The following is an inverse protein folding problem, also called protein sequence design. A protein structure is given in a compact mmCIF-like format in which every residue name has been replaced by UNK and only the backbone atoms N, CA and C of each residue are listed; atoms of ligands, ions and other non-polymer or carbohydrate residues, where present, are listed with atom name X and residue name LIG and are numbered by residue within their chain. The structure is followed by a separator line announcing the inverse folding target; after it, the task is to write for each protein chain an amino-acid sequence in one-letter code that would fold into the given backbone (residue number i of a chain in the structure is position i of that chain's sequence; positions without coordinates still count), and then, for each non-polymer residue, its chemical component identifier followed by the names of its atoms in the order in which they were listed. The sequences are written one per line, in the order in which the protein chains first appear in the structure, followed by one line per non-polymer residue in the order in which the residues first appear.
data_IF_532012747167
#
_entry.id   IF_532012747167
#
_cell.length_a   1.000
_cell.length_b   1.000
_cell.length_c   1.000
_cell.angle_alpha   90.00
_cell.angle_beta   90.00
_cell.angle_gamma   90.00
#
_symmetry.space_group_name_H-M   'P 1'
#
loop_
_entity.id
_entity.type
_entity.pdbx_description
1 polymer ?
#
# COMPACT_ATOMS: atom_id res chain seq x y z
N UNK A 1 4.34 9.93 -110.88
CA UNK A 1 5.52 9.87 -110.01
C UNK A 1 6.01 10.68 -108.67
N UNK A 2 5.51 11.80 -108.93
CA UNK A 2 5.87 12.64 -107.61
C UNK A 2 5.58 13.02 -106.37
N UNK A 3 4.06 12.46 -106.42
CA UNK A 3 3.44 12.36 -105.33
C UNK A 3 3.84 11.16 -104.01
N UNK A 4 4.50 10.28 -104.88
CA UNK A 4 4.82 8.96 -104.09
C UNK A 4 5.92 9.35 -103.22
N UNK A 5 6.81 10.08 -103.84
CA UNK A 5 8.51 10.46 -102.89
C UNK A 5 8.00 11.08 -102.37
N UNK A 6 7.46 12.17 -102.04
CA UNK A 6 7.08 13.27 -101.03
C UNK A 6 6.48 12.50 -99.86
N UNK A 7 5.44 11.69 -99.75
CA UNK A 7 4.64 11.20 -98.69
C UNK A 7 6.07 10.46 -98.19
N UNK A 8 6.91 9.32 -98.99
CA UNK A 8 8.18 8.69 -98.20
C UNK A 8 9.13 9.62 -97.47
N UNK A 9 8.91 10.60 -98.28
CA UNK A 9 10.25 11.75 -97.15
C UNK A 9 9.43 12.21 -95.91
N UNK A 10 7.62 12.43 -95.64
CA UNK A 10 7.27 12.85 -94.91
C UNK A 10 7.46 11.75 -93.90
N UNK A 11 6.88 10.88 -94.26
CA UNK A 11 6.42 9.42 -93.54
C UNK A 11 7.65 9.46 -92.83
N UNK A 12 9.58 9.52 -93.73
CA UNK A 12 10.80 9.48 -93.27
C UNK A 12 10.88 10.51 -91.82
N UNK A 13 10.47 11.22 -92.34
CA UNK A 13 10.86 13.09 -91.20
C UNK A 13 10.03 12.55 -89.99
N UNK A 14 8.94 11.72 -90.32
CA UNK A 14 7.89 11.55 -89.04
C UNK A 14 9.17 10.66 -87.87
N UNK A 15 9.27 9.36 -88.38
CA UNK A 15 10.31 8.35 -87.77
C UNK A 15 10.96 8.82 -87.62
N UNK A 16 12.25 9.56 -87.59
CA UNK A 16 13.08 10.23 -87.21
C UNK A 16 12.41 10.98 -85.87
N UNK A 17 11.79 11.89 -86.50
CA UNK A 17 11.77 12.77 -84.95
C UNK A 17 10.85 11.38 -83.50
N UNK A 18 9.97 10.34 -84.22
CA UNK A 18 9.96 9.63 -83.11
C UNK A 18 11.39 9.09 -82.33
N UNK A 19 11.92 8.94 -82.99
CA UNK A 19 13.29 8.25 -82.89
C UNK A 19 14.15 9.05 -81.97
N UNK A 20 14.40 10.17 -82.36
CA UNK A 20 14.65 11.52 -81.60
C UNK A 20 13.54 11.63 -80.20
N UNK A 21 12.34 11.67 -80.02
CA UNK A 21 11.84 11.64 -78.96
C UNK A 21 12.02 10.63 -78.24
N UNK A 22 12.21 9.27 -78.61
CA UNK A 22 12.73 8.38 -77.67
C UNK A 22 13.70 8.29 -76.78
N UNK A 23 14.74 8.66 -77.85
CA UNK A 23 16.25 9.27 -77.50
C UNK A 23 15.97 10.08 -76.61
N UNK A 24 15.53 10.97 -76.58
CA UNK A 24 15.67 12.09 -75.32
C UNK A 24 14.49 11.71 -74.13
N UNK A 25 13.60 10.97 -74.27
CA UNK A 25 13.12 10.24 -72.89
C UNK A 25 13.88 9.39 -72.60
N UNK A 26 14.77 8.44 -73.34
CA UNK A 26 15.23 7.28 -72.33
C UNK A 26 16.70 8.17 -72.14
N UNK A 27 17.41 8.99 -72.18
CA UNK A 27 18.13 9.78 -71.93
C UNK A 27 18.10 10.40 -70.76
N UNK A 28 16.70 10.61 -70.34
CA UNK A 28 16.43 11.53 -69.01
C UNK A 28 16.47 10.34 -68.13
N UNK A 29 15.81 9.15 -68.68
CA UNK A 29 15.95 7.87 -67.30
C UNK A 29 16.79 7.40 -67.13
N UNK A 30 18.17 7.51 -68.29
CA UNK A 30 19.14 6.83 -67.70
C UNK A 30 20.28 8.17 -66.85
N UNK A 31 19.79 9.66 -67.10
CA UNK A 31 20.46 10.74 -65.95
C UNK A 31 19.26 10.35 -64.69
N UNK A 32 18.64 10.31 -64.47
CA UNK A 32 17.77 10.13 -63.05
C UNK A 32 18.12 8.34 -62.58
N UNK A 33 18.08 7.30 -63.32
CA UNK A 33 19.18 6.08 -62.73
C UNK A 33 20.52 6.38 -62.05
N UNK A 34 21.27 7.28 -63.06
CA UNK A 34 22.73 8.01 -62.71
C UNK A 34 22.66 8.22 -61.32
N UNK A 35 21.82 9.61 -61.44
CA UNK A 35 21.98 10.49 -60.31
C UNK A 35 21.09 9.18 -58.62
N UNK A 36 20.09 8.79 -59.01
CA UNK A 36 19.60 7.67 -57.85
C UNK A 36 20.96 6.55 -57.37
N UNK A 37 21.97 6.01 -58.27
CA UNK A 37 22.55 5.57 -58.11
C UNK A 37 24.28 6.17 -57.15
N UNK A 38 24.28 7.08 -57.59
CA UNK A 38 25.10 8.13 -56.56
C UNK A 38 24.74 8.46 -55.14
N UNK A 39 23.26 8.68 -55.28
CA UNK A 39 22.36 9.14 -54.23
C UNK A 39 22.90 7.21 -53.19
N UNK A 40 22.89 6.46 -53.84
CA UNK A 40 22.99 5.00 -53.19
C UNK A 40 24.34 4.89 -52.87
N UNK A 41 25.24 5.19 -53.33
CA UNK A 41 26.90 4.76 -53.17
C UNK A 41 27.28 5.71 -52.33
N UNK A 42 26.56 6.90 -52.11
CA UNK A 42 27.00 7.71 -50.48
C UNK A 42 26.50 7.07 -49.32
N UNK A 43 25.09 7.04 -49.59
CA UNK A 43 23.99 5.89 -48.63
C UNK A 43 24.52 4.84 -48.07
N UNK A 44 25.66 4.34 -48.74
CA UNK A 44 25.96 2.76 -48.79
C UNK A 44 27.59 3.07 -47.74
N UNK A 45 28.06 4.48 -48.49
CA UNK A 45 29.16 4.81 -47.24
C UNK A 45 29.14 5.03 -46.13
N UNK A 46 28.46 6.37 -46.06
CA UNK A 46 27.71 6.69 -44.94
C UNK A 46 27.23 5.60 -43.52
N UNK A 47 26.15 4.33 -44.14
CA UNK A 47 25.93 3.00 -43.76
C UNK A 47 27.52 2.27 -42.72
N UNK A 48 28.28 2.30 -43.80
CA UNK A 48 29.85 1.74 -43.07
C UNK A 48 30.39 2.25 -42.57
N UNK A 49 30.27 3.62 -42.34
CA UNK A 49 30.59 4.73 -41.49
C UNK A 49 29.73 4.43 -40.07
N UNK A 50 28.80 4.52 -40.13
CA UNK A 50 27.85 4.40 -39.05
C UNK A 50 28.08 2.78 -38.65
N UNK A 51 28.28 1.62 -39.23
CA UNK A 51 28.43 0.31 -38.71
C UNK A 51 30.16 0.28 -37.61
N UNK A 52 30.63 0.69 -38.41
CA UNK A 52 31.98 1.09 -37.54
C UNK A 52 32.30 2.19 -36.63
N UNK A 53 31.49 3.15 -36.53
CA UNK A 53 31.37 3.42 -35.44
C UNK A 53 30.69 2.55 -34.44
N UNK A 54 29.17 1.86 -34.47
CA UNK A 54 28.57 1.21 -33.34
C UNK A 54 29.88 -0.34 -33.18
N UNK A 55 30.42 -0.56 -33.76
CA UNK A 55 31.69 -1.61 -33.61
C UNK A 55 32.25 -0.96 -32.91
N UNK A 56 33.04 0.35 -32.83
CA UNK A 56 33.69 0.94 -31.83
C UNK A 56 33.21 0.87 -30.70
N UNK A 57 31.78 1.18 -30.66
CA UNK A 57 30.97 1.67 -29.41
C UNK A 57 30.98 0.25 -28.81
N UNK A 58 30.73 -0.70 -29.37
CA UNK A 58 30.85 -1.85 -28.14
C UNK A 58 31.95 -2.07 -27.91
N UNK A 59 33.14 -2.04 -28.72
CA UNK A 59 34.34 -2.16 -28.02
C UNK A 59 34.95 -1.33 -27.06
N UNK A 60 33.93 -0.17 -27.46
CA UNK A 60 34.04 0.53 -26.01
C UNK A 60 32.99 1.03 -24.97
N UNK A 61 32.31 -0.07 -24.44
CA UNK A 61 31.40 -0.70 -23.59
C UNK A 61 32.22 -1.78 -22.81
N UNK A 62 33.87 -0.41 -22.23
CA UNK A 62 34.35 -0.87 -21.21
C UNK A 62 33.63 -1.59 -19.87
N UNK A 63 34.10 -2.65 -19.58
CA UNK A 63 33.83 -2.89 -18.29
C UNK A 63 33.81 -1.46 -17.16
N UNK A 64 33.78 -0.74 -16.84
CA UNK A 64 33.73 0.24 -16.15
C UNK A 64 33.36 0.48 -15.20
N UNK A 65 34.71 0.15 -14.47
CA UNK A 65 34.86 -0.35 -13.12
C UNK A 65 33.81 0.27 -12.10
N UNK A 66 33.52 1.08 -11.90
CA UNK A 66 32.85 2.00 -11.06
C UNK A 66 31.15 1.84 -11.75
N UNK A 67 30.65 1.23 -12.72
CA UNK A 67 29.56 0.76 -13.66
C UNK A 67 29.08 -1.11 -12.65
N UNK A 68 29.96 -1.59 -12.73
CA UNK A 68 30.47 -2.88 -12.01
C UNK A 68 30.58 -2.81 -10.49
N UNK A 69 30.94 -1.70 -9.93
CA UNK A 69 31.06 -1.64 -8.46
C UNK A 69 29.32 -1.10 -8.34
N UNK A 70 28.89 -0.14 -8.89
CA UNK A 70 27.46 0.33 -8.88
C UNK A 70 26.32 -1.05 -8.77
N UNK A 71 26.42 -2.07 -10.08
CA UNK A 71 25.43 -2.84 -10.09
C UNK A 71 25.59 -4.00 -8.85
N UNK A 72 26.93 -3.96 -8.26
CA UNK A 72 26.95 -5.32 -6.84
C UNK A 72 26.57 -4.68 -5.85
N UNK A 73 26.57 -2.65 -5.62
CA UNK A 73 25.87 -2.50 -4.66
C UNK A 73 24.15 -2.66 -4.85
N UNK A 74 23.80 -2.44 -5.95
CA UNK A 74 22.35 -2.95 -6.66
C UNK A 74 21.98 -3.69 -6.07
N UNK A 75 22.54 -5.17 -6.48
CA UNK A 75 22.22 -6.51 -6.21
C UNK A 75 22.33 -6.58 -4.41
N UNK A 76 23.33 -5.81 -4.04
CA UNK A 76 23.40 -5.85 -2.64
C UNK A 76 22.01 -5.11 -1.97
N UNK A 77 21.74 -4.21 -2.36
CA UNK A 77 20.44 -3.66 -1.71
C UNK A 77 19.18 -4.40 -2.08
N UNK A 78 18.68 -4.62 -3.20
CA UNK A 78 17.81 -6.09 -3.60
C UNK A 78 17.58 -6.75 -2.80
N UNK A 79 18.52 -7.13 -2.65
CA UNK A 79 18.71 -8.21 -1.52
C UNK A 79 18.02 -7.88 0.19
N UNK A 80 18.72 -6.97 0.71
CA UNK A 80 18.60 -6.09 1.90
C UNK A 80 16.81 -5.84 1.87
N UNK A 81 15.79 -5.03 0.53
CA UNK A 81 14.85 -4.55 0.06
C UNK A 81 14.21 -6.05 0.34
N UNK A 82 14.58 -7.66 0.03
CA UNK A 82 13.72 -8.43 0.28
C UNK A 82 13.51 -9.04 1.59
N UNK A 83 14.70 -8.33 2.26
CA UNK A 83 14.68 -9.40 3.91
C UNK A 83 13.81 -8.59 4.54
N UNK A 84 13.92 -7.18 4.03
CA UNK A 84 12.78 -6.09 4.95
C UNK A 84 11.46 -6.29 4.43
N UNK A 85 11.22 -6.97 3.72
CA UNK A 85 9.50 -7.35 2.94
C UNK A 85 9.43 -8.55 3.96
N UNK A 86 9.75 -9.47 3.71
CA UNK A 86 9.61 -11.12 4.71
C UNK A 86 9.76 -10.43 5.98
N UNK A 87 10.59 -9.78 6.38
CA UNK A 87 10.64 -9.38 8.44
C UNK A 87 8.98 -8.43 8.16
N UNK A 88 9.01 -7.27 7.51
CA UNK A 88 7.29 -7.03 7.57
C UNK A 88 6.40 -7.81 7.92
N UNK A 89 6.21 -8.80 7.37
CA UNK A 89 5.32 -9.43 6.71
C UNK A 89 5.03 -10.58 8.11
N UNK A 90 6.37 -11.12 8.51
CA UNK A 90 6.42 -11.54 9.64
C UNK A 90 5.55 -10.98 10.84
N UNK A 91 6.22 -9.81 10.86
CA UNK A 91 5.91 -8.43 12.05
C UNK A 91 4.40 -8.14 11.75
N UNK A 92 3.60 -8.42 10.56
CA UNK A 92 2.57 -7.89 10.47
C UNK A 92 1.27 -9.34 10.65
N UNK A 93 1.94 -10.73 10.75
CA UNK A 93 1.24 -11.61 11.32
C UNK A 93 1.48 -11.83 12.82
N UNK A 94 2.28 -11.45 12.98
CA UNK A 94 2.90 -11.49 15.17
C UNK A 94 1.57 -10.50 15.17
N UNK A 95 1.71 -9.02 14.80
CA UNK A 95 0.16 -8.15 15.38
C UNK A 95 -0.72 -8.20 15.31
N UNK A 96 -1.29 -9.00 14.08
CA UNK A 96 -2.20 -9.87 14.02
C UNK A 96 -2.40 -10.76 14.90
N UNK A 97 -2.07 -11.86 15.43
CA UNK A 97 -1.99 -12.79 16.58
C UNK A 97 -1.76 -11.91 18.01
N UNK A 98 -1.35 -11.39 18.02
CA UNK A 98 -1.02 -10.68 19.41
C UNK A 98 -2.45 -9.82 19.52
N UNK A 99 -2.98 -9.29 18.58
CA UNK A 99 -4.29 -8.53 18.66
C UNK A 99 -5.19 -9.36 19.29
N UNK A 100 -5.52 -10.58 17.93
CA UNK A 100 -6.42 -11.69 18.63
C UNK A 100 -6.47 -12.06 20.20
N UNK A 101 -5.04 -12.39 20.63
CA UNK A 101 -5.04 -13.17 21.82
C UNK A 101 -5.45 -11.74 22.48
N UNK A 102 -4.92 -10.71 22.48
CA UNK A 102 -5.78 -9.44 23.45
C UNK A 102 -6.88 -9.11 23.30
N UNK A 103 -7.80 -9.35 22.39
CA UNK A 103 -9.16 -9.34 22.04
C UNK A 103 -9.74 -10.79 22.91
N UNK A 104 -8.68 -11.93 22.52
CA UNK A 104 -9.14 -12.94 24.24
C UNK A 104 -8.84 -12.58 25.39
N UNK A 105 -7.89 -11.94 25.64
CA UNK A 105 -7.35 -11.62 27.13
C UNK A 105 -7.91 -10.45 27.92
N UNK A 106 -8.49 -9.40 26.96
CA UNK A 106 -9.07 -7.94 27.50
C UNK A 106 -10.83 -8.58 27.60
N UNK A 107 -11.15 -8.24 28.62
CA UNK A 107 -12.98 -8.04 28.72
C UNK A 107 -13.13 -6.53 27.99
N UNK A 108 -12.53 -6.01 27.16
CA UNK A 108 -12.66 -4.49 27.06
C UNK A 108 -12.56 -4.11 25.48
N UNK A 109 -13.53 -3.93 24.70
CA UNK A 109 -12.80 -3.62 23.02
C UNK A 109 -12.73 -2.18 22.69
N UNK A 110 -12.80 -2.04 21.65
CA UNK A 110 -11.61 -0.95 21.50
C UNK A 110 -13.11 0.14 20.95
N UNK A 111 -14.60 -0.36 20.91
CA UNK A 111 -15.50 0.32 20.65
C UNK A 111 -15.87 0.69 21.91
N UNK A 112 -15.77 0.24 22.57
CA UNK A 112 -16.06 0.60 23.97
C UNK A 112 -15.04 1.98 24.49
N UNK A 113 -13.88 1.60 24.49
CA UNK A 113 -13.16 2.84 24.87
C UNK A 113 -13.48 4.40 23.91
N UNK A 114 -13.89 4.03 22.85
CA UNK A 114 -14.15 5.13 22.14
C UNK A 114 -15.07 6.09 22.07
N UNK A 115 -16.50 5.11 22.87
CA UNK A 115 -17.50 5.42 23.21
C UNK A 115 -17.18 6.40 24.51
N UNK A 116 -16.65 5.91 25.72
CA UNK A 116 -15.88 6.51 26.99
C UNK A 116 -15.22 7.70 26.67
N UNK A 117 -14.01 7.87 25.64
CA UNK A 117 -13.48 8.58 25.57
C UNK A 117 -14.07 10.10 24.92
N UNK A 118 -15.40 10.01 24.02
CA UNK A 118 -16.39 10.64 23.41
C UNK A 118 -16.88 11.49 24.58
N UNK A 119 -17.18 10.44 25.62
CA UNK A 119 -17.83 11.62 27.15
C UNK A 119 -16.96 11.92 27.78
N UNK A 120 -15.96 11.97 27.08
CA UNK A 120 -14.59 13.23 28.19
C UNK A 120 -13.89 12.28 29.19
N UNK A 121 -14.03 11.12 29.49
CA UNK A 121 -12.92 10.07 30.05
C UNK A 121 -12.12 9.64 29.54
N UNK A 122 -10.77 10.00 29.58
CA UNK A 122 -9.70 9.62 28.81
C UNK A 122 -8.80 8.42 29.41
N UNK A 123 -9.02 8.10 31.22
CA UNK A 123 -8.52 6.98 32.10
C UNK A 123 -9.63 6.15 32.17
N UNK A 124 -10.15 5.10 31.68
CA UNK A 124 -10.90 4.09 32.50
C UNK A 124 -10.67 4.26 33.77
N UNK A 125 -9.51 4.04 34.20
CA UNK A 125 -9.62 3.84 36.11
C UNK A 125 -10.39 4.87 36.67
N UNK A 126 -10.59 6.40 36.49
CA UNK A 126 -11.38 6.90 37.06
C UNK A 126 -13.05 6.54 37.14
N UNK A 127 -13.25 5.70 36.33
CA UNK A 127 -14.69 4.49 36.00
C UNK A 127 -14.79 3.95 37.62
N UNK A 128 -13.52 3.03 37.76
CA UNK A 128 -13.45 2.25 38.88
C UNK A 128 -13.00 2.73 40.11
N UNK A 129 -12.38 3.76 39.68
CA UNK A 129 -12.18 4.60 41.29
C UNK A 129 -13.59 5.49 41.62
N UNK A 130 -14.51 5.85 40.60
CA UNK A 130 -15.98 6.26 41.36
C UNK A 130 -16.20 5.08 41.84
N UNK A 131 -16.38 4.36 41.55
CA UNK A 131 -17.11 2.85 42.14
C UNK A 131 -17.04 2.84 43.41
N UNK A 132 -15.48 2.75 44.03
CA UNK A 132 -15.25 2.77 45.18
C UNK A 132 -16.12 4.01 46.55
N UNK A 133 -16.31 5.21 45.61
CA UNK A 133 -17.33 6.09 46.47
C UNK A 133 -18.65 5.79 46.62
N UNK A 134 -19.34 4.67 45.84
CA UNK A 134 -20.53 4.10 46.30
C UNK A 134 -21.01 3.03 46.78
N UNK A 135 -20.15 2.70 48.40
CA UNK A 135 -20.12 1.44 48.67
C UNK A 135 -21.99 1.44 49.15
N UNK A 136 -22.23 1.85 49.33
CA UNK A 136 -23.97 2.17 49.86
C UNK A 136 -24.81 0.78 48.79
N UNK A 137 -23.91 0.61 47.95
CA UNK A 137 -24.55 -0.23 46.87
C UNK A 137 -24.39 -1.59 47.02
N UNK A 138 -23.77 -1.58 47.70
CA UNK A 138 -23.57 -3.37 48.55
C UNK A 138 -24.24 -3.81 49.20
N UNK A 139 -25.06 -4.90 48.77
CA UNK A 139 -26.36 -5.03 49.23
C UNK A 139 -26.17 -6.32 50.54
N UNK A 140 -24.21 -6.22 51.16
CA UNK A 140 -24.10 -6.72 51.82
C UNK A 140 -23.52 -6.34 53.59
N UNK A 141 -24.05 -6.62 54.57
CA UNK A 141 -23.34 -6.05 55.66
C UNK A 141 -21.84 -6.19 55.78
N UNK A 142 -20.60 -5.66 56.15
CA UNK A 142 -19.73 -6.34 56.77
C UNK A 142 -19.73 -7.22 58.28
N UNK A 143 -18.95 -8.10 58.58
CA UNK A 143 -18.91 -8.73 59.25
C UNK A 143 -17.46 -8.83 60.54
N UNK A 144 -17.53 -9.23 61.20
CA UNK A 144 -16.52 -8.80 62.52
C UNK A 144 -15.78 -7.47 62.91
N UNK A 145 -16.97 -6.38 62.55
CA UNK A 145 -16.69 -5.35 62.37
C UNK A 145 -15.86 -4.43 61.21
N UNK A 146 -15.61 -5.30 59.80
CA UNK A 146 -15.37 -4.76 58.57
C UNK A 146 -16.68 -4.36 58.14
N UNK A 147 -16.08 -3.43 57.03
CA UNK A 147 -16.90 -2.90 56.25
C UNK A 147 -16.32 -2.57 54.33
N UNK A 148 -17.68 -3.32 54.19
CA UNK A 148 -17.81 -3.56 52.53
C UNK A 148 -17.57 -2.74 52.02
N UNK A 149 -16.55 -2.38 51.09
CA UNK A 149 -16.08 -1.81 50.01
C UNK A 149 -15.74 -2.23 48.94
N UNK A 150 -16.01 -1.42 47.38
CA UNK A 150 -15.47 -1.89 46.37
C UNK A 150 -14.21 -1.48 45.94
N UNK A 151 -13.56 -2.15 45.52
CA UNK A 151 -11.84 -2.34 45.06
C UNK A 151 -11.72 -1.77 43.89
N UNK A 152 -11.16 -1.30 43.54
CA UNK A 152 -11.10 -1.01 42.05
C UNK A 152 -10.17 -1.88 41.10
N UNK A 153 -8.74 -1.74 41.82
CA UNK A 153 -7.92 -2.61 41.71
C UNK A 153 -8.68 -3.87 41.17
N UNK A 154 -9.13 -4.48 41.68
CA UNK A 154 -9.93 -6.13 41.76
C UNK A 154 -10.92 -5.97 41.13
N UNK A 155 -11.89 -5.14 40.31
CA UNK A 155 -12.89 -4.81 39.77
C UNK A 155 -12.41 -4.80 38.01
N UNK A 156 -13.65 -5.15 37.67
CA UNK A 156 -13.24 -5.45 35.92
C UNK A 156 -14.36 -4.42 35.24
N UNK A 157 -13.81 -3.45 34.38
CA UNK A 157 -14.84 -2.72 33.24
C UNK A 157 -14.88 -3.84 32.24
N UNK A 158 -16.69 -3.94 32.20
CA UNK A 158 -16.76 -4.95 30.44
C UNK A 158 -16.97 -4.48 29.57
N UNK A 159 -17.42 -3.41 29.59
CA UNK A 159 -17.70 -2.50 28.49
C UNK A 159 -18.54 -0.98 29.04
N UNK A 160 -18.79 0.06 27.79
CA UNK A 160 -19.21 1.04 28.11
C UNK A 160 -20.70 1.17 28.70
N UNK A 161 -20.69 0.41 29.56
CA UNK A 161 -22.21 -0.26 30.28
C UNK A 161 -21.84 -0.97 31.60
N UNK A 162 -21.11 -1.79 31.43
CA UNK A 162 -21.88 -2.59 32.73
C UNK A 162 -19.76 -2.77 33.37
N UNK A 163 -20.05 -3.35 35.12
CA UNK A 163 -18.92 -3.87 35.40
C UNK A 163 -19.00 -4.17 36.16
N UNK A 164 -17.92 -5.70 36.48
CA UNK A 164 -17.90 -6.69 37.63
C UNK A 164 -17.00 -6.06 38.79
N UNK A 165 -17.90 -5.61 39.75
CA UNK A 165 -17.22 -4.63 40.87
C UNK A 165 -16.75 -5.83 41.90
N UNK A 166 -15.42 -6.22 42.52
CA UNK A 166 -15.00 -6.92 43.43
C UNK A 166 -15.55 -5.90 44.73
N UNK A 167 -16.31 -6.83 45.68
CA UNK A 167 -16.29 -5.77 47.28
C UNK A 167 -16.01 -6.99 48.17
N UNK A 168 -15.24 -6.45 49.27
CA UNK A 168 -14.74 -7.08 50.52
C UNK A 168 -14.89 -5.90 51.75
N UNK A 169 -14.74 -6.90 53.45
CA UNK A 169 -14.71 -6.00 54.46
C UNK A 169 -13.20 -6.46 54.40
N UNK A 170 -12.44 -7.77 54.43
CA UNK A 170 -11.15 -8.36 54.35
C UNK A 170 -11.47 -9.93 55.60
N UNK A 171 -12.84 -10.02 55.60
CA UNK A 171 -13.31 -11.51 55.95
C UNK A 171 -14.44 -12.18 55.13
N UNK A 172 -15.44 -11.70 54.37
CA UNK A 172 -16.18 -12.25 52.70
C UNK A 172 -15.57 -11.07 52.16
N UNK A 173 -16.43 -11.34 50.77
CA UNK A 173 -15.77 -11.01 49.61
C UNK A 173 -17.15 -11.83 48.71
N UNK A 174 -17.05 -11.01 47.90
CA UNK A 174 -18.01 -11.32 46.34
C UNK A 174 -18.22 -10.30 45.30
N UNK A 175 -18.99 -10.52 44.48
CA UNK A 175 -18.65 -10.00 43.16
C UNK A 175 -20.66 -9.01 42.98
N UNK A 176 -20.37 -7.59 42.25
CA UNK A 176 -21.23 -7.56 41.79
C UNK A 176 -21.43 -6.66 40.61
N UNK A 177 -22.34 -7.24 39.51
CA UNK A 177 -22.57 -6.69 38.43
C UNK A 177 -23.39 -5.46 38.30
N UNK A 178 -22.94 -4.22 38.01
CA UNK A 178 -22.93 -3.36 38.18
C UNK A 178 -23.42 -2.21 36.67
N UNK A 179 -24.39 -1.75 36.45
CA UNK A 179 -24.90 -0.86 35.15
C UNK A 179 -24.01 0.65 35.77
N UNK A 180 -23.31 1.19 35.14
CA UNK A 180 -22.94 2.60 34.71
C UNK A 180 -23.21 3.50 33.88
N UNK A 181 -23.36 4.88 34.02
CA UNK A 181 -23.35 6.23 32.69
C UNK A 181 -22.94 7.34 33.14
N UNK A 182 -21.93 7.51 32.07
CA UNK A 182 -21.59 8.80 32.50
C UNK A 182 -22.07 9.93 31.51
N UNK A 183 -22.48 11.33 32.46
CA UNK A 183 -23.36 12.27 31.66
C UNK A 183 -22.22 13.12 30.96
N UNK A 184 -23.30 14.21 30.36
CA UNK A 184 -22.31 15.55 29.37
C UNK A 184 -21.67 16.29 30.70
N UNK A 185 -22.00 16.28 32.06
CA UNK A 185 -20.89 16.20 33.26
C UNK A 185 -19.89 15.91 33.39
N UNK A 186 -19.73 14.68 33.17
CA UNK A 186 -18.91 13.57 32.87
C UNK A 186 -19.50 12.58 34.55
N UNK A 187 -20.10 13.08 35.38
CA UNK A 187 -21.02 12.64 36.31
C UNK A 187 -21.30 11.15 36.14
N UNK A 188 -20.52 9.86 36.93
CA UNK A 188 -20.78 8.64 37.28
C UNK A 188 -22.12 8.07 38.21
N UNK A 189 -23.41 7.84 37.26
CA UNK A 189 -24.21 6.96 37.62
C UNK A 189 -24.41 5.48 38.03
N UNK A 190 -24.76 4.64 38.95
CA UNK A 190 -24.54 3.72 39.28
C UNK A 190 -25.53 2.75 39.31
N UNK A 191 -25.67 1.61 38.91
CA UNK A 191 -26.90 0.86 39.64
C UNK A 191 -26.79 -0.39 39.64
N UNK A 192 -26.85 -1.06 40.89
CA UNK A 192 -26.45 -2.80 41.44
C UNK A 192 -27.77 -3.12 39.76
N UNK A 193 -26.78 -4.45 39.47
CA UNK A 193 -28.25 -4.93 38.82
C UNK A 193 -27.90 -6.50 39.86
N UNK A 194 -27.35 -7.43 40.15
CA UNK A 194 -26.88 -8.37 40.58
C UNK A 194 -25.83 -8.24 41.59
N UNK A 195 -25.90 -8.91 42.91
CA UNK A 195 -24.39 -9.46 43.60
C UNK A 195 -24.85 -10.75 44.41
N UNK A 196 -23.41 -11.77 44.61
CA UNK A 196 -23.26 -12.60 45.44
C UNK A 196 -21.83 -12.57 46.16
N UNK A 197 -21.77 -13.47 47.28
CA UNK A 197 -20.71 -13.45 48.61
C UNK A 197 -20.60 -15.01 47.49
N UNK A 198 -19.49 -15.21 48.47
CA UNK A 198 -18.74 -16.00 47.83
C UNK A 198 -18.65 -16.90 49.06
N UNK A 199 -19.30 -18.22 48.64
CA UNK A 199 -19.82 -19.49 49.86
C UNK A 199 -21.06 -19.45 50.05
N UNK A 200 -21.53 -18.43 49.84
CA UNK A 200 -23.15 -18.56 49.86
C UNK A 200 -23.67 -19.80 48.74
N UNK A 201 -24.38 -20.82 49.14
CA UNK A 201 -24.62 -21.71 47.84
C UNK A 201 -25.97 -21.18 47.24
N UNK A 202 -26.33 -21.11 46.43
CA UNK A 202 -27.39 -20.75 46.13
C UNK A 202 -29.26 -21.59 45.72
#
# INVERSE_FOLDING_TARGET
MKNRNFILFIASLGIICILFILLLVNGNELRDLRNANEELKLANTALSEYKDRIENIEDEVVEDEEVLEENVLLDKLVNQIEDLIRENEILKNENQLLKTDMIMTLPFDELSLRIIAEKGISDINTILEDLNNNNDLIPYEGVLGGTMTWWPTESILLNERWVLGYFEDGHINGYGLLHYKIDEGMRISWELLDAFLFGEED
#
